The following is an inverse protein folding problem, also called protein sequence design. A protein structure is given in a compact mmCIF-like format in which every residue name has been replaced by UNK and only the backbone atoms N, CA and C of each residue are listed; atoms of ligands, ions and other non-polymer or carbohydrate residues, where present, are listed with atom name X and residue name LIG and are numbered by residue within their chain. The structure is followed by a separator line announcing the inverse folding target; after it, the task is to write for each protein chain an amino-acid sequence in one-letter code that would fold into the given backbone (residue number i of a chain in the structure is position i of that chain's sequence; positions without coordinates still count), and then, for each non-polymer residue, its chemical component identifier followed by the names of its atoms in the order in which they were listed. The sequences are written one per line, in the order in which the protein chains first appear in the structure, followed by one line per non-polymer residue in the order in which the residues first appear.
data_IF_933737708418
#
_entry.id   IF_933737708418
#
_cell.length_a   1.000
_cell.length_b   1.000
_cell.length_c   1.000
_cell.angle_alpha   90.00
_cell.angle_beta   90.00
_cell.angle_gamma   90.00
#
_symmetry.space_group_name_H-M   'P 1'
#
loop_
_entity.id
_entity.type
_entity.pdbx_description
1 polymer ?
#
# COMPACT_ATOMS: atom_id res chain seq x y z
N UNK A 1 12.33 -8.02 7.47
CA UNK A 1 10.53 -7.95 7.15
C UNK A 1 10.04 -7.68 5.56
N UNK A 2 9.40 -8.45 4.97
CA UNK A 2 8.96 -8.28 3.66
C UNK A 2 8.00 -6.79 3.28
N UNK A 3 9.28 -6.54 2.15
CA UNK A 3 8.61 -5.28 1.83
C UNK A 3 7.71 -4.91 0.20
N UNK A 4 7.36 -4.13 -0.16
CA UNK A 4 6.23 -3.81 -1.26
C UNK A 4 6.82 -2.44 -1.55
N UNK A 5 6.14 -2.39 -2.66
CA UNK A 5 5.75 -0.65 -3.18
C UNK A 5 4.47 -0.47 -3.31
N UNK A 6 3.80 0.57 -2.80
CA UNK A 6 2.57 1.40 -3.34
C UNK A 6 2.93 2.23 -4.47
N UNK A 7 2.28 2.38 -5.63
CA UNK A 7 1.54 3.51 -6.11
C UNK A 7 0.72 4.28 -6.05
N UNK A 8 1.16 5.93 -5.88
CA UNK A 8 0.01 6.56 -5.77
C UNK A 8 -0.48 6.64 -7.47
N UNK A 9 -1.94 6.64 -7.44
CA UNK A 9 -2.36 6.70 -8.47
C UNK A 9 -2.63 8.32 -9.89
N UNK A 10 -2.98 9.33 -8.91
CA UNK A 10 -3.25 10.53 -9.49
C UNK A 10 -1.86 11.00 -9.37
N UNK A 11 -0.72 10.69 -8.81
CA UNK A 11 0.90 11.48 -9.25
C UNK A 11 1.53 10.29 -9.83
N UNK A 12 1.24 9.13 -10.42
CA UNK A 12 2.66 8.18 -9.76
C UNK A 12 3.54 7.60 -9.21
N UNK A 13 3.99 8.84 -8.04
CA UNK A 13 4.84 8.56 -7.62
C UNK A 13 4.75 6.95 -6.80
N UNK A 14 6.06 6.55 -6.40
CA UNK A 14 5.68 4.88 -5.99
C UNK A 14 6.61 5.14 -4.59
N UNK A 15 6.56 4.45 -3.54
CA UNK A 15 7.06 4.23 -2.55
C UNK A 15 6.78 3.23 -1.36
N UNK A 16 8.27 2.74 -1.08
CA UNK A 16 9.00 1.79 -0.98
C UNK A 16 8.09 2.00 0.79
N UNK A 17 7.44 0.23 0.92
CA UNK A 17 7.01 0.02 2.50
C UNK A 17 7.77 -1.09 3.16
N UNK A 18 7.19 -1.41 4.05
CA UNK A 18 7.10 -2.68 4.62
C UNK A 18 6.11 -3.02 5.00
N UNK A 19 5.50 -4.16 4.96
CA UNK A 19 4.41 -4.84 4.76
C UNK A 19 4.33 -5.22 6.95
N UNK A 20 3.35 -4.73 7.28
CA UNK A 20 3.30 -5.39 8.54
C UNK A 20 2.32 -6.37 8.78
N UNK A 21 1.10 -6.74 7.75
CA UNK A 21 0.08 -7.58 7.80
C UNK A 21 -0.28 -7.74 6.10
N UNK A 22 -0.43 -8.97 5.49
CA UNK A 22 -0.63 -9.54 4.65
C UNK A 22 -1.70 -10.92 4.61
N UNK A 23 -3.31 -10.99 3.81
CA UNK A 23 -3.99 -11.83 3.99
C UNK A 23 -4.49 -11.68 2.51
N UNK A 24 -5.74 -12.66 2.10
CA UNK A 24 -6.46 -12.76 0.57
C UNK A 24 -6.67 -11.49 0.67
N UNK A 25 -7.69 -10.75 1.69
CA UNK A 25 -8.48 -9.63 1.35
C UNK A 25 -7.52 -8.23 1.66
N UNK A 26 -6.51 -8.10 2.19
CA UNK A 26 -5.61 -6.88 2.68
C UNK A 26 -4.28 -7.03 3.08
N UNK A 27 -3.84 -6.02 2.46
CA UNK A 27 -1.96 -5.47 2.83
C UNK A 27 -2.24 -4.51 3.87
N UNK A 28 -1.99 -4.58 4.74
CA UNK A 28 -1.55 -3.24 5.84
C UNK A 28 0.17 -2.98 5.57
N UNK A 29 0.45 -2.20 5.53
CA UNK A 29 1.88 -1.65 4.81
C UNK A 29 2.44 -0.29 5.62
N UNK A 30 3.27 -0.31 6.34
CA UNK A 30 4.24 0.96 6.65
C UNK A 30 5.13 1.37 5.84
N UNK A 31 5.04 3.01 4.93
CA UNK A 31 5.72 3.64 4.50
C UNK A 31 7.25 3.91 4.95
N UNK A 32 8.23 3.15 4.62
CA UNK A 32 9.87 3.15 5.08
C UNK A 32 10.26 4.44 5.41
N UNK A 33 10.87 4.43 6.64
CA UNK A 33 11.25 6.01 7.24
C UNK A 33 10.32 6.52 7.60
N UNK A 34 8.87 6.11 7.96
CA UNK A 34 7.82 7.30 8.33
C UNK A 34 7.18 6.07 9.57
N UNK A 35 5.88 7.10 10.36
CA UNK A 35 5.20 6.16 10.91
C UNK A 35 3.84 5.92 10.34
N UNK A 36 4.25 6.32 9.19
CA UNK A 36 2.53 6.13 8.21
C UNK A 36 1.95 4.74 7.90
N UNK A 37 1.40 4.29 8.15
CA UNK A 37 0.47 2.99 8.31
C UNK A 37 -0.73 3.13 6.76
N UNK A 38 -0.55 2.66 5.85
CA UNK A 38 -1.57 1.90 5.11
C UNK A 38 -2.67 0.81 4.93
N UNK A 39 -3.91 0.76 4.69
CA UNK A 39 -4.52 -0.38 4.69
C UNK A 39 -4.89 -0.54 3.24
N UNK A 40 -4.15 -1.38 2.25
CA UNK A 40 -4.57 -1.65 1.05
C UNK A 40 -6.12 -2.91 1.01
N UNK A 41 -6.73 -2.74 0.72
CA UNK A 41 -7.57 -4.21 0.16
C UNK A 41 -7.63 -4.19 -1.14
N UNK A 42 -7.27 -5.73 -1.17
CA UNK A 42 -8.14 -6.34 -2.57
C UNK A 42 -9.25 -5.92 -3.64
N UNK A 43 -8.87 -5.37 -4.87
CA UNK A 43 -9.77 -5.32 -5.62
C UNK A 43 -9.66 -5.96 -6.82
N UNK A 44 -9.98 -7.08 -7.16
CA UNK A 44 -9.70 -8.46 -8.44
C UNK A 44 -8.66 -7.95 -7.89
N UNK A 45 -7.08 -7.93 -8.91
CA UNK A 45 -5.99 -8.49 -8.64
C UNK A 45 -5.03 -7.53 -8.33
N UNK A 46 -5.61 -6.54 -7.67
CA UNK A 46 -4.57 -5.23 -6.91
C UNK A 46 -4.79 -5.05 -6.10
N UNK A 47 -4.16 -4.72 -4.60
CA UNK A 47 -4.58 -3.98 -3.51
C UNK A 47 -4.67 -2.42 -3.83
N UNK A 48 -5.87 -1.92 -3.27
CA UNK A 48 -6.14 -0.27 -3.37
C UNK A 48 -6.41 -0.07 -1.97
N UNK A 49 -5.63 1.14 -1.84
CA UNK A 49 -5.69 1.90 -0.36
C UNK A 49 -6.02 3.48 -0.50
N UNK A 50 -6.38 3.80 0.24
CA UNK A 50 -7.01 5.49 0.22
C UNK A 50 -6.18 6.06 2.21
N UNK A 51 -5.17 7.20 1.55
CA UNK A 51 -4.64 7.96 2.49
C UNK A 51 -4.73 9.38 2.27
N UNK A 52 -5.57 9.93 3.36
CA UNK A 52 -5.52 11.54 3.14
C UNK A 52 -5.94 12.12 1.56
N UNK A 53 -6.68 11.75 1.33
CA UNK A 53 -7.60 11.95 -0.27
C UNK A 53 -6.89 11.45 -1.53
N UNK A 54 -5.51 10.55 -0.86
CA UNK A 54 -4.92 9.99 -2.08
C UNK A 54 -5.28 8.48 -2.03
N UNK A 55 -4.83 7.88 -3.40
CA UNK A 55 -5.58 6.90 -3.75
C UNK A 55 -4.03 5.72 -4.29
N UNK A 56 -4.08 4.78 -3.63
CA UNK A 56 -2.56 4.45 -3.63
C UNK A 56 -3.16 2.14 -4.29
N UNK A 57 -2.26 2.11 -5.46
CA UNK A 57 -2.40 0.79 -5.69
C UNK A 57 -1.03 -0.31 -5.50
N UNK A 58 -0.59 -1.47 -5.09
CA UNK A 58 -0.16 -2.71 -4.79
C UNK A 58 -0.62 -3.15 -5.29
N UNK A 59 0.35 -4.78 -6.29
CA UNK A 59 0.47 -5.76 -6.97
C UNK A 59 0.57 -6.78 -5.83
N UNK A 60 1.19 -6.90 -4.59
CA UNK A 60 1.34 -7.59 -3.42
C UNK A 60 2.42 -8.26 -3.16
#
# INVERSE_FOLDING_TARGET
MKKTKIKNISSGIEKECDILRKNDQFIEVVIVDTTIKILLKKKNDKYIGYYKDMEFESHG
#
